data_IF_190155668768
#
_entry.id   IF_190155668768
#
_cell.length_a   1.000
_cell.length_b   1.000
_cell.length_c   1.000
_cell.angle_alpha   90.00
_cell.angle_beta   90.00
_cell.angle_gamma   90.00
#
_symmetry.space_group_name_H-M   'P 1'
#
loop_
_entity.id
_entity.type
_entity.pdbx_description
1 polymer ?
#
# COMPACT_ATOMS: atom_id res chain seq x y z
N UNK A 1 -1.37 -13.19 -10.55
CA UNK A 1 -0.72 -12.63 -11.49
C UNK A 1 0.74 -12.28 -11.49
N UNK A 2 1.58 -11.26 -11.96
CA UNK A 2 2.79 -11.23 -11.91
C UNK A 2 2.91 -10.06 -10.73
N UNK A 3 3.92 -9.63 -9.46
CA UNK A 3 3.79 -8.62 -9.10
C UNK A 3 4.27 -7.44 -8.80
N UNK A 4 5.29 -7.61 -10.39
CA UNK A 4 5.82 -6.35 -10.98
C UNK A 4 5.35 -5.49 -11.68
N UNK A 5 4.09 -5.99 -12.41
CA UNK A 5 3.72 -4.61 -12.79
C UNK A 5 2.37 -3.68 -11.45
N UNK A 6 2.09 -4.57 -10.69
CA UNK A 6 1.80 -4.35 -9.29
C UNK A 6 2.67 -3.14 -9.09
N UNK A 7 3.66 -3.13 -8.55
CA UNK A 7 4.79 -2.50 -8.16
C UNK A 7 5.27 -0.91 -9.08
N UNK A 8 4.84 -1.47 -10.33
CA UNK A 8 5.02 -0.54 -11.50
C UNK A 8 4.16 0.43 -11.14
N UNK A 9 2.85 0.03 -11.45
CA UNK A 9 1.64 0.92 -11.68
C UNK A 9 1.75 2.26 -9.87
N UNK A 10 1.67 1.49 -8.92
CA UNK A 10 1.73 1.60 -7.15
C UNK A 10 3.16 3.32 -7.71
N UNK A 11 3.87 2.46 -8.28
CA UNK A 11 5.38 3.69 -8.40
C UNK A 11 4.54 4.90 -9.28
N UNK A 12 4.05 4.63 -10.11
CA UNK A 12 3.10 5.69 -11.29
C UNK A 12 2.69 6.42 -10.43
N UNK A 13 1.53 6.16 -9.40
CA UNK A 13 0.20 6.61 -8.47
C UNK A 13 1.14 7.54 -7.42
N UNK A 14 2.32 6.88 -7.19
CA UNK A 14 3.23 7.92 -6.18
C UNK A 14 3.96 9.20 -6.56
N UNK A 15 4.34 9.10 -8.00
CA UNK A 15 4.83 9.95 -9.21
C UNK A 15 4.02 11.15 -9.61
N UNK A 16 2.54 10.30 -9.86
CA UNK A 16 1.86 11.26 -10.30
C UNK A 16 1.14 12.50 -9.12
N UNK A 17 1.11 12.06 -7.59
CA UNK A 17 0.65 12.76 -6.50
C UNK A 17 1.79 13.83 -6.49
N UNK A 18 3.33 13.40 -6.71
CA UNK A 18 4.49 14.37 -6.03
C UNK A 18 4.82 15.49 -6.92
N UNK A 19 4.36 16.42 -6.01
CA UNK A 19 4.59 17.85 -5.40
C UNK A 19 3.09 18.23 -5.16
N UNK A 20 1.74 17.33 -5.15
CA UNK A 20 0.88 17.67 -4.43
C UNK A 20 0.53 18.47 -3.72
N UNK A 21 1.26 17.93 -2.44
CA UNK A 21 1.55 18.22 -0.92
C UNK A 21 0.26 17.53 -0.02
N UNK A 22 -0.13 17.48 0.81
CA UNK A 22 -0.86 17.17 1.83
C UNK A 22 -0.97 15.37 2.03
N UNK A 23 -2.09 14.66 2.51
CA UNK A 23 -2.18 13.44 3.41
C UNK A 23 -1.96 12.37 1.87
N UNK A 24 -2.57 13.18 0.73
CA UNK A 24 -2.81 11.58 -0.51
C UNK A 24 -1.15 11.54 -1.12
N UNK A 25 -0.60 12.36 -1.20
CA UNK A 25 1.11 12.83 -1.76
C UNK A 25 1.72 11.51 -0.32
N UNK A 26 1.30 11.70 0.86
CA UNK A 26 2.35 11.32 1.94
C UNK A 26 1.95 9.52 1.78
N UNK A 27 0.63 8.91 1.75
CA UNK A 27 -0.02 7.79 1.67
C UNK A 27 0.13 7.54 0.88
N UNK A 28 0.43 7.42 -0.66
CA UNK A 28 0.54 6.96 -1.65
C UNK A 28 2.36 6.30 -1.68
N UNK A 29 3.29 8.14 -1.30
CA UNK A 29 4.38 7.46 -1.00
C UNK A 29 5.14 6.67 0.08
N UNK A 30 4.45 6.91 1.34
CA UNK A 30 4.49 5.65 2.62
C UNK A 30 4.29 4.15 2.08
N UNK A 31 2.93 3.61 1.11
CA UNK A 31 2.68 3.03 0.76
C UNK A 31 3.58 2.12 -0.33
N UNK A 32 4.25 3.18 -1.36
CA UNK A 32 5.06 2.54 -2.01
C UNK A 32 6.25 2.09 -1.56
N UNK A 33 7.06 2.66 -0.43
CA UNK A 33 7.93 2.54 0.32
C UNK A 33 7.77 1.41 1.13
N UNK A 34 6.87 1.03 2.01
CA UNK A 34 6.65 -0.06 2.31
C UNK A 34 6.54 -0.85 1.74
N UNK A 35 5.88 -1.44 0.89
CA UNK A 35 5.44 -2.69 -0.26
C UNK A 35 6.89 -2.52 -0.78
N UNK A 36 7.73 -2.00 -1.35
CA UNK A 36 9.41 -2.12 -2.20
C UNK A 36 10.31 -2.64 -0.58
N UNK A 37 10.25 -2.34 0.87
CA UNK A 37 10.50 -3.36 1.67
C UNK A 37 9.79 -4.58 2.09
N UNK A 38 8.75 -4.50 1.82
CA UNK A 38 8.40 -5.46 2.03
C UNK A 38 8.02 -6.42 0.50
N UNK A 39 8.96 -6.36 -0.49
CA UNK A 39 8.72 -7.24 -1.95
C UNK A 39 8.56 -8.32 -1.88
N UNK A 40 9.32 -8.73 -0.97
CA UNK A 40 9.26 -10.48 -0.89
C UNK A 40 7.87 -11.08 -0.70
N UNK A 41 7.24 -10.75 0.95
CA UNK A 41 6.39 -11.10 1.27
C UNK A 41 5.15 -10.44 0.77
N UNK A 42 5.06 -9.23 -0.24
CA UNK A 42 4.52 -8.82 -1.29
C UNK A 42 3.83 -9.45 -2.71
N UNK A 43 5.14 -9.89 -3.19
CA UNK A 43 5.36 -11.16 -3.95
C UNK A 43 4.64 -12.28 -4.02
N UNK A 44 4.66 -12.93 -2.71
CA UNK A 44 4.14 -14.06 -2.02
C UNK A 44 2.54 -14.00 -2.21
N UNK A 45 2.03 -12.35 -1.91
CA UNK A 45 0.66 -12.53 -1.58
C UNK A 45 -0.11 -12.41 -2.68
N UNK A 46 0.60 -11.39 -3.88
CA UNK A 46 -0.19 -11.31 -5.41
C UNK A 46 0.14 -12.18 -6.02
N UNK A 47 1.12 -13.51 -6.32
CA UNK A 47 1.87 -14.49 -6.85
C UNK A 47 1.23 -15.59 -6.46
N UNK A 48 0.85 -15.56 -4.93
CA UNK A 48 0.54 -17.24 -4.54
C UNK A 48 -0.57 -17.09 -3.95
N UNK A 49 -1.30 -15.77 -3.68
CA UNK A 49 -2.29 -15.49 -2.58
C UNK A 49 -2.15 -15.94 -1.10
N UNK A 50 -0.74 -15.93 -0.81
CA UNK A 50 -0.41 -16.49 0.44
C UNK A 50 -0.79 -15.16 1.35
N UNK A 51 -1.47 -15.47 2.25
CA UNK A 51 -1.42 -14.07 3.42
C UNK A 51 -0.25 -13.28 4.06
N UNK A 52 -0.05 -12.30 4.16
CA UNK A 52 1.01 -12.00 4.54
C UNK A 52 1.04 -12.25 6.59
N UNK A 53 2.26 -12.11 6.94
CA UNK A 53 2.33 -12.56 8.53
C UNK A 53 2.69 -11.43 9.26
N UNK A 54 2.26 -10.50 9.92
CA UNK A 54 3.14 -9.70 10.90
C UNK A 54 4.23 -10.09 11.57
N UNK A 55 5.10 -9.34 11.23
CA UNK A 55 6.54 -9.80 12.46
C UNK A 55 7.24 -8.46 13.75
N UNK A 56 6.45 -7.60 13.40
CA UNK A 56 6.44 -6.32 14.70
C UNK A 56 5.07 -7.09 15.78
N UNK A 57 5.62 -6.99 16.85
CA UNK A 57 5.00 -6.37 17.71
C UNK A 57 3.72 -5.10 18.16
N UNK A 58 4.04 -4.45 16.83
CA UNK A 58 3.44 -3.21 17.25
C UNK A 58 1.63 -3.29 16.45
N UNK A 59 0.94 -2.74 17.15
CA UNK A 59 -0.69 -2.53 17.20
C UNK A 59 -0.64 -1.64 16.09
N UNK A 60 -1.84 -1.53 15.23
CA UNK A 60 -2.28 -1.08 14.00
C UNK A 60 -2.40 0.79 15.17
N UNK A 61 -1.92 1.41 14.52
CA UNK A 61 -2.26 2.87 14.93
C UNK A 61 -2.40 4.26 14.42
N UNK A 62 -2.81 5.39 14.71
CA UNK A 62 -3.58 5.96 13.64
C UNK A 62 -2.98 6.84 12.55
N UNK A 63 -1.89 7.01 12.91
CA UNK A 63 -1.07 6.99 11.12
C UNK A 63 -1.43 6.17 10.37
N UNK A 64 -1.20 4.69 10.37
CA UNK A 64 -1.74 3.66 9.55
C UNK A 64 -2.90 3.83 9.28
N UNK A 65 -4.38 3.97 9.87
CA UNK A 65 -5.37 3.82 9.51
C UNK A 65 -5.63 5.25 8.91
N UNK A 66 -5.01 6.06 8.98
CA UNK A 66 -5.10 7.83 8.45
C UNK A 66 -4.87 7.17 6.69
N UNK A 67 -3.22 6.63 6.60
CA UNK A 67 -2.92 6.69 5.33
C UNK A 67 -4.09 5.59 4.44
N UNK A 68 -4.13 4.55 5.41
CA UNK A 68 -5.27 3.46 5.14
C UNK A 68 -6.33 3.73 4.60
N UNK A 69 -7.36 4.90 5.31
CA UNK A 69 -8.43 5.17 4.97
C UNK A 69 -8.22 6.28 3.78
N UNK A 70 -7.50 6.94 3.33
CA UNK A 70 -6.93 7.55 2.02
C UNK A 70 -6.83 6.46 0.96
N UNK A 71 -5.98 5.52 0.93
CA UNK A 71 -5.73 4.62 0.09
C UNK A 71 -6.95 3.82 -0.40
N UNK A 72 -7.84 3.81 0.89
CA UNK A 72 -9.21 3.12 0.39
C UNK A 72 -10.31 3.82 -0.48
N UNK A 73 -10.16 5.44 0.19
CA UNK A 73 -11.15 6.47 -0.72
C UNK A 73 -10.63 5.97 -1.97
N UNK A 74 -8.65 6.41 -2.58
CA UNK A 74 -8.46 6.27 -3.63
C UNK A 74 -9.34 5.30 -4.83
N UNK A 75 -9.00 3.96 -3.98
CA UNK A 75 -9.26 2.60 -4.99
C UNK A 75 -10.47 2.84 -4.78
N UNK A 76 -11.38 3.43 -3.99
CA UNK A 76 -13.27 3.57 -4.39
C UNK A 76 -13.88 4.21 -5.36
N UNK A 77 -12.66 5.61 -5.84
CA UNK A 77 -12.55 6.39 -6.75
C UNK A 77 -12.55 5.73 -8.18
N UNK A 78 -11.41 4.82 -8.50
CA UNK A 78 -11.50 3.94 -9.77
C UNK A 78 -12.71 3.13 -9.90
N UNK A 79 -12.68 3.32 -11.24
CA UNK A 79 -13.63 2.56 -11.57
C UNK A 79 -13.25 1.16 -10.97
N UNK A 80 -14.53 0.09 -10.45
CA UNK A 80 -14.27 -1.12 -10.34
C UNK A 80 -14.46 -1.90 -11.04
N UNK A 81 -13.44 -1.85 -12.53
CA UNK A 81 -13.25 -2.94 -13.60
C UNK A 81 -12.13 -3.60 -13.07
N UNK A 82 -12.40 -4.98 -12.69
CA UNK A 82 -11.39 -5.69 -12.52
C UNK A 82 -10.30 -6.15 -13.83
N UNK A 83 -10.34 -5.67 -14.56
CA UNK A 83 -8.64 -5.15 -15.54
C UNK A 83 -8.46 -4.01 -15.63
N UNK A 84 -8.60 -3.17 -15.00
CA UNK A 84 -7.95 -1.84 -14.47
C UNK A 84 -6.73 -2.15 -13.92
N UNK A 85 -5.48 -2.05 -13.96
CA UNK A 85 -4.15 -2.17 -13.60
C UNK A 85 -4.24 -1.04 -12.52
N UNK A 86 -4.97 0.15 -12.02
CA UNK A 86 -4.95 1.04 -11.43
C UNK A 86 -5.68 0.76 -9.89
N UNK A 87 -6.98 0.09 -10.17
CA UNK A 87 -7.53 -0.92 -9.13
C UNK A 87 -6.83 -1.87 -8.86
N UNK A 88 -6.85 -2.92 -9.60
CA UNK A 88 -5.67 -3.61 -8.94
C UNK A 88 -4.43 -3.65 -8.09
N UNK A 89 -3.67 -2.42 -9.00
CA UNK A 89 -3.11 -2.14 -7.59
C UNK A 89 -3.17 -1.49 -6.47
N UNK A 90 -3.97 -1.03 -6.74
CA UNK A 90 -4.54 0.08 -5.25
C UNK A 90 -4.84 -1.13 -4.34
N UNK A 91 -6.37 -1.59 -4.79
CA UNK A 91 -6.65 -3.36 -4.15
C UNK A 91 -5.80 -4.05 -3.35
N UNK A 92 -4.53 -4.29 -3.81
CA UNK A 92 -3.57 -5.33 -3.90
C UNK A 92 -2.95 -4.58 -2.55
N UNK A 93 -2.19 -3.36 -2.67
CA UNK A 93 -1.67 -2.65 -1.65
C UNK A 93 -2.49 -2.31 -0.49
N UNK A 94 -3.90 -2.04 -0.74
CA UNK A 94 -4.68 -1.74 0.38
C UNK A 94 -4.99 -2.82 1.30
N UNK A 95 -5.28 -4.26 0.76
CA UNK A 95 -5.77 -5.74 1.43
C UNK A 95 -4.36 -5.99 2.22
N UNK A 96 -3.13 -6.18 1.38
CA UNK A 96 -1.58 -6.22 2.33
C UNK A 96 -1.23 -5.71 3.25
N UNK A 97 -1.51 -4.18 3.37
CA UNK A 97 -1.05 -3.28 4.47
C UNK A 97 -2.62 -3.39 5.60
N UNK A 98 -3.28 -4.14 5.06
CA UNK A 98 -4.32 -4.08 6.42
C UNK A 98 -4.16 -5.08 6.64
N UNK A 99 -3.79 -6.69 6.24
CA UNK A 99 -3.17 -7.23 6.90
C UNK A 99 -1.90 -7.15 7.73
N UNK A 100 -0.89 -5.97 7.10
CA UNK A 100 0.03 -5.70 8.02
C UNK A 100 0.36 -4.45 8.41
N UNK A 101 -0.70 -4.02 9.26
CA UNK A 101 -1.05 -2.45 9.28
C UNK A 101 -0.32 -2.42 10.86
N UNK A 102 0.41 -3.28 11.73
CA UNK A 102 0.90 -2.89 12.67
C UNK A 102 2.44 -2.95 12.19
N UNK A 103 2.88 -3.55 11.41
CA UNK A 103 4.36 -3.59 10.77
C UNK A 103 4.37 -2.27 9.52
N UNK A 104 3.51 -1.62 9.28
CA UNK A 104 3.23 -0.43 8.37
C UNK A 104 2.66 0.64 9.60
N UNK A 105 2.46 1.02 10.65
CA UNK A 105 2.51 1.59 11.77
C UNK A 105 4.07 1.55 12.10
N UNK A 106 4.79 0.31 12.42
CA UNK A 106 5.69 0.40 13.25
C UNK A 106 6.87 0.97 11.76
N UNK A 107 6.52 0.94 10.54
CA UNK A 107 7.43 1.40 9.43
C UNK A 107 7.22 3.24 9.52
N UNK A 108 6.22 3.51 9.64
CA UNK A 108 5.90 5.30 10.25
C UNK A 108 5.99 5.47 10.79
N UNK A 109 6.86 5.00 12.04
CA UNK A 109 7.18 5.54 13.52
C UNK A 109 8.62 5.81 13.13
N UNK A 110 9.16 4.94 12.46
CA UNK A 110 10.94 4.68 12.17
C UNK A 110 11.17 5.69 10.75
N UNK A 111 9.97 6.23 10.05
CA UNK A 111 10.52 7.52 8.77
C UNK A 111 9.54 8.54 9.86
N UNK A 112 9.16 8.76 11.22
CA UNK A 112 8.45 9.97 11.64
C UNK A 112 7.64 10.35 11.20
N UNK A 113 6.79 9.58 11.05
CA UNK A 113 5.33 10.03 10.41
C UNK A 113 4.19 10.01 11.70
#
# INVERSE_FOLDING_TARGET
MKHEPVLAKLNELRKDAQGEGGVEEKALYHMFCFISYEVGPFADFVEKEMAPSEKKDTSPGPKAEEYLGVLTELRDEVDDDPGDMEFIALDRAVAFISQTSGDFQAYLNEAGE
#
